data_IF_923728707894
#
_entry.id   IF_923728707894
#
_cell.length_a   1.000
_cell.length_b   1.000
_cell.length_c   1.000
_cell.angle_alpha   90.00
_cell.angle_beta   90.00
_cell.angle_gamma   90.00
#
_symmetry.space_group_name_H-M   'P 1'
#
loop_
_entity.id
_entity.type
_entity.pdbx_description
1 polymer ?
#
# COMPACT_ATOMS: atom_id res chain seq x y z
N UNK A 1 3.25 5.52 -14.78
CA UNK A 1 4.22 5.36 -13.35
C UNK A 1 3.46 4.12 -12.38
N UNK A 2 4.76 3.49 -11.77
CA UNK A 2 4.34 2.49 -10.58
C UNK A 2 4.33 2.72 -8.87
N UNK A 3 4.09 2.62 -7.97
CA UNK A 3 3.87 2.12 -6.96
C UNK A 3 5.20 2.23 -6.60
N UNK A 4 5.93 2.92 -5.58
CA UNK A 4 7.15 2.22 -4.95
C UNK A 4 8.01 2.55 -3.50
N UNK A 5 8.74 1.03 -3.54
CA UNK A 5 9.11 1.11 -2.19
C UNK A 5 9.85 2.43 -1.63
N UNK A 6 9.41 2.93 -0.32
CA UNK A 6 9.98 4.05 0.25
C UNK A 6 8.92 5.41 0.30
N UNK A 7 8.12 5.24 -0.65
CA UNK A 7 7.07 6.19 -1.11
C UNK A 7 6.03 6.69 0.10
N UNK A 8 5.74 7.87 0.34
CA UNK A 8 4.44 8.20 1.06
C UNK A 8 3.72 8.25 1.02
N UNK A 9 2.40 7.27 0.97
CA UNK A 9 1.01 8.03 0.57
C UNK A 9 0.48 8.23 1.88
N UNK A 10 -1.00 8.83 1.28
CA UNK A 10 -2.29 9.28 2.04
C UNK A 10 -3.08 8.42 1.60
N UNK A 11 -3.70 7.22 2.26
CA UNK A 11 -4.93 6.92 2.22
C UNK A 11 -5.87 7.01 3.45
N UNK A 12 -7.30 7.78 3.11
CA UNK A 12 -7.91 8.47 4.21
C UNK A 12 -7.38 9.27 4.89
N UNK A 13 -7.60 9.15 5.72
CA UNK A 13 -6.66 10.01 6.86
C UNK A 13 -5.62 9.53 7.26
N UNK A 14 -5.11 8.49 7.27
CA UNK A 14 -4.08 7.93 7.39
C UNK A 14 -3.31 8.44 6.58
N UNK A 15 -1.58 8.18 6.86
CA UNK A 15 0.11 8.60 6.25
C UNK A 15 0.91 6.98 6.44
N UNK A 16 1.19 6.68 5.54
CA UNK A 16 2.00 5.25 5.28
C UNK A 16 3.13 5.44 4.43
N UNK A 17 4.10 4.65 4.88
CA UNK A 17 5.17 4.56 3.85
C UNK A 17 5.01 3.02 3.25
N UNK A 18 5.50 2.79 1.68
CA UNK A 18 5.31 1.46 1.06
C UNK A 18 6.65 0.81 1.42
N UNK A 19 6.42 -0.19 1.71
CA UNK A 19 7.61 -0.91 2.30
C UNK A 19 8.08 -2.02 1.40
N UNK A 20 7.24 -2.92 0.42
CA UNK A 20 7.02 -3.59 -0.48
C UNK A 20 6.22 -3.46 -1.72
N UNK A 21 6.20 -3.88 -3.00
CA UNK A 21 5.53 -3.64 -4.18
C UNK A 21 4.99 -5.26 -4.91
N UNK A 22 4.24 -5.67 -4.77
CA UNK A 22 4.51 -7.02 -5.74
C UNK A 22 3.49 -6.29 -6.73
N UNK A 23 3.98 -6.79 -7.93
CA UNK A 23 3.20 -6.77 -9.05
C UNK A 23 2.21 -7.92 -9.47
N UNK A 24 1.04 -7.44 -10.19
CA UNK A 24 -0.42 -8.14 -10.36
C UNK A 24 -0.04 -8.61 -12.22
N UNK A 25 0.31 -7.76 -12.75
CA UNK A 25 0.20 -6.98 -13.75
C UNK A 25 -1.18 -6.57 -13.91
N UNK A 26 -1.22 -6.09 -15.39
CA UNK A 26 -2.21 -4.93 -15.88
C UNK A 26 -2.65 -3.91 -15.04
N UNK A 27 -1.61 -3.12 -14.82
CA UNK A 27 -1.11 -1.58 -14.20
C UNK A 27 -2.10 -2.06 -12.64
N UNK A 28 -1.68 -3.21 -11.98
CA UNK A 28 -2.15 -3.78 -10.87
C UNK A 28 -1.66 -4.13 -9.61
N UNK A 29 -1.13 -3.75 -8.28
CA UNK A 29 -0.31 -4.26 -7.77
C UNK A 29 -0.96 -4.60 -6.31
N UNK A 30 0.31 -5.10 -5.51
CA UNK A 30 -0.25 -5.34 -3.97
C UNK A 30 0.88 -4.88 -3.16
N UNK A 31 0.42 -3.69 -2.25
CA UNK A 31 1.65 -2.53 -1.81
C UNK A 31 1.65 -3.16 -0.30
N UNK A 32 2.78 -3.04 0.72
CA UNK A 32 2.67 -3.42 2.08
C UNK A 32 3.22 -2.01 2.18
N UNK A 33 2.54 -1.92 3.45
CA UNK A 33 2.71 -0.67 4.15
C UNK A 33 2.90 -0.18 5.56
N UNK A 34 3.98 0.48 5.64
CA UNK A 34 3.98 0.54 7.01
C UNK A 34 2.89 2.39 7.60
N UNK A 35 2.51 1.91 8.82
CA UNK A 35 1.69 4.11 8.95
C UNK A 35 2.78 4.12 9.64
N UNK A 36 2.90 5.79 9.18
CA UNK A 36 3.76 7.13 10.10
C UNK A 36 3.03 6.95 11.07
N UNK A 37 3.35 7.08 12.75
CA UNK A 37 2.92 7.53 13.54
C UNK A 37 2.95 6.11 14.74
N UNK A 38 1.80 6.70 15.17
CA UNK A 38 1.80 5.77 16.62
C UNK A 38 2.01 3.82 16.17
N UNK A 39 2.49 3.46 16.43
CA UNK A 39 2.90 2.22 16.34
C UNK A 39 3.32 1.40 14.88
N UNK A 40 4.10 0.36 15.00
CA UNK A 40 4.83 -0.47 14.08
C UNK A 40 3.76 -1.42 13.11
N UNK A 41 2.36 -0.74 13.11
CA UNK A 41 1.54 -1.83 12.67
C UNK A 41 1.94 -1.89 11.21
N UNK A 42 1.84 -2.90 10.60
CA UNK A 42 1.50 -3.82 9.33
C UNK A 42 0.60 -3.54 8.57
N UNK A 43 0.45 -3.36 7.13
CA UNK A 43 -0.55 -2.98 6.77
C UNK A 43 0.06 -3.88 4.81
N UNK A 44 -1.21 -4.30 4.33
CA UNK A 44 -1.39 -4.26 2.91
C UNK A 44 -2.64 -3.83 2.15
N UNK A 45 -2.54 -3.70 0.88
CA UNK A 45 -3.55 -3.71 0.18
C UNK A 45 -3.48 -3.26 -1.23
N UNK A 46 -4.52 -3.37 -2.20
CA UNK A 46 -4.15 -3.27 -3.77
C UNK A 46 -4.30 -1.97 -3.98
N UNK A 47 -3.40 -1.72 -5.35
CA UNK A 47 -3.48 -0.53 -5.88
C UNK A 47 -3.19 -0.90 -7.25
N UNK A 48 -4.07 0.08 -8.03
CA UNK A 48 -4.29 0.46 -9.56
C UNK A 48 -3.87 1.21 -10.41
N UNK A 49 -3.81 1.48 -11.25
CA UNK A 49 -4.00 2.96 -12.42
C UNK A 49 -5.51 2.98 -12.32
N UNK A 50 -5.90 4.44 -12.42
CA UNK A 50 -7.14 4.36 -13.26
C UNK A 50 -7.34 5.05 -14.20
N UNK A 51 -8.26 5.49 -15.10
CA UNK A 51 -8.35 5.43 -16.22
C UNK A 51 -7.55 7.07 -16.40
N UNK A 52 -7.54 7.52 -15.50
CA UNK A 52 -6.78 9.34 -15.56
C UNK A 52 -5.20 9.04 -15.59
N UNK A 53 -5.14 8.08 -15.22
CA UNK A 53 -3.20 7.28 -15.47
C UNK A 53 -2.62 7.65 -13.79
N UNK A 54 -3.85 7.82 -13.06
CA UNK A 54 -3.37 8.21 -11.59
C UNK A 54 -3.12 7.40 -10.62
N UNK A 55 -2.56 6.54 -9.91
CA UNK A 55 -2.43 5.52 -8.59
C UNK A 55 -3.51 5.40 -7.84
N UNK A 56 -4.47 4.57 -7.61
CA UNK A 56 -5.41 4.44 -6.67
C UNK A 56 -5.17 3.65 -5.53
N UNK A 57 -4.96 3.78 -4.22
CA UNK A 57 -5.01 2.47 -3.37
C UNK A 57 -6.09 2.39 -2.34
N UNK A 58 -6.73 1.18 -2.72
CA UNK A 58 -7.94 0.33 -1.99
C UNK A 58 -7.67 0.65 -0.39
N UNK A 59 -8.92 0.14 0.55
CA UNK A 59 -8.24 0.01 1.82
C UNK A 59 -7.57 -0.42 2.29
N UNK A 60 -6.54 0.16 3.41
CA UNK A 60 -5.92 -1.04 4.65
C UNK A 60 -6.14 -2.17 5.19
N UNK A 61 -5.72 -3.11 5.05
CA UNK A 61 -5.97 -3.93 5.84
C UNK A 61 -4.46 -4.63 6.71
N UNK A 62 -4.97 -4.78 7.81
CA UNK A 62 -4.32 -4.91 8.83
C UNK A 62 -3.73 -6.19 8.59
N UNK A 63 -2.09 -6.71 8.98
CA UNK A 63 -1.63 -7.77 8.44
C UNK A 63 -1.14 -8.42 9.95
N UNK A 64 -1.76 -9.41 10.18
CA UNK A 64 -1.85 -9.93 11.15
C UNK A 64 -0.71 -11.35 11.12
N UNK A 65 -0.20 -10.67 12.13
CA UNK A 65 0.83 -12.27 12.01
C UNK A 65 0.51 -13.34 12.69
N UNK A 66 0.26 -14.27 12.35
CA UNK A 66 0.00 -15.74 12.79
C UNK A 66 1.25 -16.16 13.28
N UNK A 67 1.55 -16.23 14.41
CA UNK A 67 2.67 -17.17 14.37
C UNK A 67 2.38 -18.79 14.52
N UNK A 68 2.67 -19.18 13.31
CA UNK A 68 3.00 -20.49 13.11
C UNK A 68 3.93 -21.31 14.09
#
# INVERSE_FOLDING_TARGET
MRPEAGEIVHIGKSTFVITMVHDLGDDRWVVWLRLLGRGKRRYTTHAWRSASGQIVYGEPLLVVQSSL
#
